data_IF_997011301789
#
_entry.id   IF_997011301789
#
_cell.length_a   1.000
_cell.length_b   1.000
_cell.length_c   1.000
_cell.angle_alpha   90.00
_cell.angle_beta   90.00
_cell.angle_gamma   90.00
#
_symmetry.space_group_name_H-M   'P 1'
#
loop_
_entity.id
_entity.type
_entity.pdbx_description
1 polymer ?
#
# COMPACT_ATOMS: atom_id res chain seq x y z
N UNK A 1 30.97 -16.55 83.30
CA UNK A 1 31.27 -18.50 83.90
C UNK A 1 30.01 -19.01 83.60
N UNK A 2 29.86 -20.27 82.68
CA UNK A 2 28.74 -20.81 82.49
C UNK A 2 28.15 -20.65 80.64
N UNK A 3 28.28 -21.22 79.98
CA UNK A 3 27.32 -21.35 79.00
C UNK A 3 26.28 -21.99 78.83
N UNK A 4 25.43 -22.42 78.78
CA UNK A 4 24.59 -23.59 77.84
C UNK A 4 23.38 -23.21 76.49
N UNK A 5 23.97 -23.33 75.47
CA UNK A 5 22.73 -23.88 74.76
C UNK A 5 22.54 -25.72 74.67
N UNK A 6 21.49 -26.04 74.13
CA UNK A 6 21.00 -26.27 73.23
C UNK A 6 19.75 -26.44 72.40
N UNK A 7 19.19 -26.66 71.25
CA UNK A 7 18.02 -27.32 70.64
C UNK A 7 17.05 -26.65 70.78
N UNK A 8 15.78 -27.12 69.63
CA UNK A 8 15.87 -27.44 68.20
C UNK A 8 14.11 -27.28 67.89
N UNK A 9 13.98 -27.59 66.24
CA UNK A 9 12.70 -27.87 65.81
C UNK A 9 11.60 -26.97 65.63
N UNK A 10 11.73 -25.77 64.69
CA UNK A 10 10.75 -26.67 63.49
C UNK A 10 9.09 -26.10 63.59
N UNK A 11 8.98 -25.22 62.55
CA UNK A 11 7.16 -24.98 61.76
C UNK A 11 6.10 -24.35 62.36
N UNK A 12 5.97 -23.60 61.92
CA UNK A 12 4.38 -23.44 61.32
C UNK A 12 4.28 -21.90 60.42
N UNK A 13 3.58 -22.25 59.08
CA UNK A 13 3.52 -20.81 58.08
C UNK A 13 2.00 -20.71 58.81
N UNK A 14 2.30 -18.90 58.70
CA UNK A 14 0.55 -18.26 58.41
C UNK A 14 0.34 -17.64 57.39
N UNK A 15 0.54 -18.01 55.92
CA UNK A 15 -0.68 -16.86 55.44
C UNK A 15 -0.23 -15.11 54.95
N UNK A 16 0.33 -14.92 54.25
CA UNK A 16 -0.07 -13.85 53.43
C UNK A 16 -1.53 -13.69 52.60
N UNK A 17 -1.74 -12.42 53.20
CA UNK A 17 -3.01 -12.04 52.74
C UNK A 17 -3.79 -11.96 50.97
N UNK A 18 -4.27 -12.77 50.29
CA UNK A 18 -5.27 -12.54 49.35
C UNK A 18 -6.37 -11.53 49.54
N UNK A 19 -5.92 -10.18 49.19
CA UNK A 19 -6.70 -9.24 48.92
C UNK A 19 -5.86 -7.80 48.30
N UNK A 20 -5.58 -7.67 47.22
CA UNK A 20 -5.13 -6.32 46.61
C UNK A 20 -4.58 -6.73 45.31
N UNK A 21 -4.71 -7.33 44.74
CA UNK A 21 -4.66 -7.16 42.99
C UNK A 21 -5.80 -7.09 42.11
N UNK A 22 -6.36 -5.88 42.32
CA UNK A 22 -7.52 -5.77 41.66
C UNK A 22 -6.61 -4.67 40.26
N UNK A 23 -5.90 -5.67 39.26
CA UNK A 23 -5.20 -5.36 38.43
C UNK A 23 -7.12 -5.03 37.14
N UNK A 24 -7.42 -3.94 37.23
CA UNK A 24 -8.09 -3.33 36.07
C UNK A 24 -6.95 -3.53 34.98
N UNK A 25 -7.21 -4.80 33.84
CA UNK A 25 -6.79 -5.21 32.79
C UNK A 25 -7.91 -4.13 31.62
N UNK A 26 -7.16 -3.13 31.58
CA UNK A 26 -7.99 -2.12 30.65
C UNK A 26 -7.64 -2.83 29.30
N UNK A 27 -8.55 -4.17 28.81
CA UNK A 27 -8.13 -4.37 27.91
C UNK A 27 -8.50 -3.11 26.49
N UNK A 28 -7.71 -2.78 26.05
CA UNK A 28 -7.54 -1.95 24.87
C UNK A 28 -7.89 -2.64 24.05
N UNK A 29 -8.94 -2.94 23.61
CA UNK A 29 -10.02 -3.49 22.64
C UNK A 29 -9.31 -2.58 21.79
N UNK A 30 -8.19 -2.35 20.69
CA UNK A 30 -8.16 -1.80 19.44
C UNK A 30 -9.38 -2.46 18.88
N UNK A 31 -10.25 -1.48 18.51
CA UNK A 31 -11.18 -2.03 17.67
C UNK A 31 -10.11 -2.29 16.16
N UNK A 32 -10.29 -3.67 15.74
CA UNK A 32 -10.35 -4.20 14.51
C UNK A 32 -10.34 -3.15 13.23
N UNK A 33 -10.33 -2.26 13.10
CA UNK A 33 -10.36 -0.91 11.97
C UNK A 33 -10.35 -1.59 10.65
N UNK A 34 -11.92 -2.19 9.77
CA UNK A 34 -12.08 -2.43 8.66
C UNK A 34 -12.01 -0.93 7.87
N UNK A 35 -10.72 -0.95 7.18
CA UNK A 35 -10.64 0.47 6.72
C UNK A 35 -11.30 0.59 5.27
N UNK A 36 -11.63 -0.22 4.82
CA UNK A 36 -12.24 -1.05 3.36
C UNK A 36 -13.75 -1.52 3.61
N UNK A 37 -14.98 -0.92 3.93
CA UNK A 37 -16.46 -1.72 3.94
C UNK A 37 -16.56 -2.95 3.19
N UNK A 38 -17.12 -3.75 3.65
CA UNK A 38 -17.71 -4.86 2.29
C UNK A 38 -18.94 -4.28 1.60
N UNK A 39 -18.94 -4.57 0.44
CA UNK A 39 -19.99 -4.61 -0.05
C UNK A 39 -21.12 -5.26 -0.50
N UNK A 40 -22.46 -5.24 0.24
CA UNK A 40 -23.57 -5.99 0.46
C UNK A 40 -23.13 -7.43 -0.34
N UNK A 41 -23.23 -8.56 -1.01
CA UNK A 41 -23.03 -9.63 -1.51
C UNK A 41 -21.85 -9.33 -2.53
N UNK A 42 -20.43 -10.00 -2.33
CA UNK A 42 -19.31 -10.23 -2.52
C UNK A 42 -19.36 -11.73 -3.30
N UNK A 43 -18.65 -12.22 -4.63
CA UNK A 43 -18.74 -13.32 -4.88
C UNK A 43 -17.85 -14.03 -4.34
N UNK A 44 -18.52 -15.12 -3.78
CA UNK A 44 -17.57 -16.24 -2.90
C UNK A 44 -16.61 -17.21 -3.93
N UNK A 45 -15.27 -17.41 -3.50
CA UNK A 45 -14.09 -17.60 -4.79
C UNK A 45 -13.37 -18.77 -4.21
N UNK A 46 -12.87 -19.85 -4.77
CA UNK A 46 -11.98 -20.86 -3.49
C UNK A 46 -10.39 -20.13 -4.19
N UNK A 47 -9.32 -19.88 -3.64
CA UNK A 47 -7.67 -19.57 -3.84
C UNK A 47 -7.34 -21.14 -4.11
N UNK A 48 -6.70 -20.79 -5.50
CA UNK A 48 -5.93 -21.82 -5.42
C UNK A 48 -4.62 -21.88 -5.03
N UNK A 49 -3.95 -20.78 -5.36
CA UNK A 49 -2.87 -19.79 -4.74
C UNK A 49 -2.46 -18.63 -5.21
N UNK A 50 -1.79 -18.22 -3.85
CA UNK A 50 -1.37 -17.10 -3.99
C UNK A 50 -0.07 -17.13 -4.67
N UNK A 51 0.39 -15.91 -6.43
CA UNK A 51 1.44 -15.50 -6.57
C UNK A 51 2.32 -15.01 -6.47
N UNK A 52 2.41 -13.59 -5.68
CA UNK A 52 2.70 -12.63 -5.20
C UNK A 52 2.08 -11.83 -3.91
N UNK A 53 2.21 -10.71 -3.78
CA UNK A 53 1.30 -9.73 -2.30
C UNK A 53 0.32 -8.97 -3.03
N UNK A 54 0.48 -9.18 -4.69
CA UNK A 54 -1.21 -8.89 -5.01
C UNK A 54 -2.23 -9.44 -5.98
N UNK A 55 -1.51 -10.47 -6.25
CA UNK A 55 -1.99 -11.35 -7.52
C UNK A 55 -2.45 -12.82 -6.76
N UNK A 56 -3.64 -13.31 -7.40
CA UNK A 56 -4.45 -15.04 -6.84
C UNK A 56 -4.49 -15.00 -7.95
N UNK A 57 -4.09 -16.86 -7.95
CA UNK A 57 -5.01 -18.01 -8.67
C UNK A 57 -6.06 -18.49 -8.12
N UNK A 58 -7.19 -18.24 -8.61
CA UNK A 58 -8.53 -18.98 -8.18
C UNK A 58 -8.53 -20.88 -9.10
N UNK A 59 -9.32 -21.72 -8.27
CA UNK A 59 -9.60 -23.15 -8.58
C UNK A 59 -9.88 -22.44 -9.98
N UNK A 60 -10.93 -22.04 -10.21
CA UNK A 60 -11.88 -21.87 -11.60
C UNK A 60 -10.81 -21.61 -12.64
N UNK A 61 -9.77 -21.23 -12.39
CA UNK A 61 -8.31 -20.92 -13.79
C UNK A 61 -8.45 -19.44 -14.10
N UNK A 62 -9.34 -18.38 -13.18
CA UNK A 62 -8.81 -17.14 -13.33
C UNK A 62 -7.53 -16.44 -12.65
N UNK A 63 -6.87 -15.87 -13.28
CA UNK A 63 -6.07 -15.17 -12.55
C UNK A 63 -6.10 -13.63 -11.98
N UNK A 64 -6.43 -13.23 -10.76
CA UNK A 64 -6.86 -12.12 -10.47
C UNK A 64 -5.74 -11.18 -9.95
N UNK A 65 -5.83 -9.82 -10.15
CA UNK A 65 -5.01 -8.59 -9.65
C UNK A 65 -5.63 -7.88 -8.77
N UNK A 66 -5.43 -8.31 -7.66
CA UNK A 66 -5.53 -6.89 -6.02
C UNK A 66 -6.03 -5.34 -6.66
N UNK A 67 -7.22 -4.68 -6.46
CA UNK A 67 -7.19 -3.41 -6.98
C UNK A 67 -6.74 -2.45 -6.04
N UNK A 68 -5.78 -1.27 -6.58
CA UNK A 68 -5.62 -0.41 -5.40
C UNK A 68 -4.33 -0.40 -4.28
N UNK A 69 -3.70 -1.67 -4.75
CA UNK A 69 -2.21 -2.25 -4.12
C UNK A 69 -1.36 -2.55 -5.40
N UNK A 70 0.09 -2.26 -4.62
CA UNK A 70 1.29 -2.50 -5.64
C UNK A 70 2.13 -3.13 -4.56
N UNK A 71 2.02 -4.59 -4.33
CA UNK A 71 3.58 -4.96 -3.68
C UNK A 71 4.34 -5.40 -4.05
N UNK A 72 5.36 -5.29 -3.44
CA UNK A 72 7.29 -5.31 -4.24
C UNK A 72 7.21 -6.88 -5.13
N UNK A 73 7.78 -6.91 -6.27
CA UNK A 73 7.84 -8.21 -6.97
C UNK A 73 8.47 -8.99 -6.71
N UNK A 74 7.94 -10.62 -6.62
CA UNK A 74 8.90 -11.68 -6.20
C UNK A 74 9.77 -11.88 -7.48
N UNK A 75 11.23 -12.22 -6.72
CA UNK A 75 11.57 -12.59 -8.37
C UNK A 75 12.11 -13.79 -8.69
N UNK A 76 11.74 -13.90 -10.03
CA UNK A 76 11.87 -14.93 -11.09
C UNK A 76 12.78 -14.76 -12.04
N UNK A 77 13.35 -16.46 -12.61
CA UNK A 77 14.49 -16.74 -13.41
C UNK A 77 15.75 -16.25 -12.83
N UNK A 78 16.22 -15.97 -11.61
CA UNK A 78 17.68 -15.74 -11.21
C UNK A 78 17.75 -14.45 -10.33
N UNK A 79 16.51 -13.86 -10.60
CA UNK A 79 16.45 -12.52 -9.90
C UNK A 79 16.20 -12.79 -8.40
N UNK A 80 17.01 -11.78 -7.97
CA UNK A 80 16.27 -11.60 -6.55
C UNK A 80 14.47 -11.06 -6.14
N UNK A 81 14.57 -11.33 -5.51
CA UNK A 81 12.84 -10.64 -5.07
C UNK A 81 13.38 -9.37 -4.33
N UNK A 82 12.12 -8.29 -4.55
CA UNK A 82 12.38 -7.15 -3.97
C UNK A 82 12.02 -6.77 -2.67
N UNK A 83 12.70 -6.30 -1.72
CA UNK A 83 12.31 -6.04 -0.64
C UNK A 83 10.83 -6.10 -0.14
N UNK A 84 10.61 -6.90 1.09
CA UNK A 84 8.98 -7.42 1.67
C UNK A 84 8.12 -7.87 0.76
N UNK A 85 9.10 -8.74 -0.68
CA UNK A 85 8.00 -8.96 -1.38
C UNK A 85 7.62 -10.23 -1.64
N UNK A 86 8.56 -10.91 0.05
CA UNK A 86 8.14 -12.72 0.55
C UNK A 86 7.30 -12.34 1.51
N UNK A 87 7.52 -11.37 2.24
CA UNK A 87 6.57 -10.83 3.37
C UNK A 87 4.76 -10.91 3.04
N UNK A 88 4.49 -9.93 1.90
CA UNK A 88 3.59 -9.34 1.11
C UNK A 88 3.35 -10.84 1.07
N UNK A 89 3.64 -11.46 0.17
CA UNK A 89 3.08 -12.83 -0.21
C UNK A 89 2.38 -13.91 1.06
N UNK A 90 3.71 -13.91 1.63
CA UNK A 90 3.23 -14.75 3.64
C UNK A 90 2.38 -14.25 3.72
N UNK A 91 1.89 -13.24 4.31
CA UNK A 91 0.84 -12.16 4.43
C UNK A 91 -0.80 -12.61 4.23
N UNK A 92 -0.16 -12.35 2.61
CA UNK A 92 -1.71 -12.66 1.51
C UNK A 92 -1.62 -13.98 1.96
N UNK A 93 -1.15 -15.18 2.27
CA UNK A 93 -1.11 -16.51 2.55
C UNK A 93 -2.05 -16.91 3.48
N UNK A 94 -1.58 -16.17 4.83
CA UNK A 94 -2.02 -15.92 5.74
C UNK A 94 -3.32 -15.70 6.08
N UNK A 95 -3.73 -14.69 5.21
CA UNK A 95 -5.21 -14.17 5.51
C UNK A 95 -5.89 -15.29 4.63
N UNK A 96 -5.25 -15.36 3.24
CA UNK A 96 -6.87 -16.87 2.56
C UNK A 96 -6.55 -17.69 3.56
N UNK A 97 -5.38 -18.38 3.88
CA UNK A 97 -5.55 -19.50 5.09
C UNK A 97 -6.51 -19.19 5.98
N UNK A 98 -6.51 -17.76 6.58
CA UNK A 98 -7.52 -17.65 7.91
C UNK A 98 -8.68 -17.88 7.23
N UNK A 99 -9.19 -17.40 5.86
CA UNK A 99 -10.59 -17.81 5.60
C UNK A 99 -11.09 -18.96 4.67
N UNK A 100 -10.27 -20.01 5.38
CA UNK A 100 -10.42 -21.12 4.92
C UNK A 100 -10.03 -21.76 3.06
N UNK A 101 -9.24 -20.53 2.95
CA UNK A 101 -9.23 -21.16 1.16
C UNK A 101 -9.82 -20.20 0.22
N UNK A 102 -10.92 -19.37 0.95
CA UNK A 102 -11.97 -18.69 0.03
C UNK A 102 -12.34 -17.48 0.43
N UNK A 103 -12.64 -16.49 -0.49
CA UNK A 103 -12.22 -15.01 -0.40
C UNK A 103 -13.45 -14.30 -1.54
N UNK A 104 -13.81 -13.29 -0.79
CA UNK A 104 -14.73 -12.54 -1.33
C UNK A 104 -14.42 -11.82 -2.52
N UNK A 105 -14.76 -11.79 -3.29
CA UNK A 105 -14.58 -11.37 -4.94
C UNK A 105 -15.69 -10.27 -5.13
N UNK A 106 -14.97 -8.97 -5.75
CA UNK A 106 -16.03 -7.58 -5.94
C UNK A 106 -15.13 -6.76 -6.79
N UNK A 107 -15.69 -7.24 -8.38
CA UNK A 107 -15.04 -6.66 -9.59
C UNK A 107 -14.99 -5.44 -9.31
N UNK A 108 -13.92 -4.79 -9.88
CA UNK A 108 -14.34 -3.19 -11.00
C UNK A 108 -15.03 -3.07 -11.73
N UNK A 109 -14.73 -1.77 -12.02
CA UNK A 109 -15.76 -1.14 -13.24
C UNK A 109 -15.19 -1.47 -14.43
N UNK A 110 -14.09 -1.46 -14.43
CA UNK A 110 -12.92 -1.86 -15.36
C UNK A 110 -12.79 -3.45 -14.89
N UNK A 111 -13.27 -4.50 -15.46
CA UNK A 111 -13.17 -6.22 -15.27
C UNK A 111 -11.79 -6.64 -15.93
N UNK A 112 -11.44 -6.04 -16.57
CA UNK A 112 -10.16 -7.00 -16.73
C UNK A 112 -8.51 -5.95 -17.49
N UNK A 113 -7.30 -6.30 -16.76
CA UNK A 113 -5.79 -5.88 -17.21
C UNK A 113 -5.44 -6.03 -18.81
N UNK A 114 -4.58 -5.28 -19.22
CA UNK A 114 -4.65 -5.82 -20.64
C UNK A 114 -3.95 -7.31 -21.09
N UNK A 115 -3.35 -8.03 -19.46
CA UNK A 115 -2.75 -9.38 -19.59
C UNK A 115 -3.95 -10.41 -19.58
N UNK A 116 -5.29 -9.60 -19.55
CA UNK A 116 -6.42 -10.48 -19.20
C UNK A 116 -6.05 -11.04 -17.84
N UNK A 117 -6.27 -10.69 -16.66
CA UNK A 117 -6.48 -10.38 -15.05
C UNK A 117 -7.63 -10.05 -14.81
N UNK A 118 -8.40 -10.60 -14.03
CA UNK A 118 -9.67 -10.14 -13.44
C UNK A 118 -9.10 -8.88 -12.37
N UNK A 119 -9.48 -7.89 -12.83
CA UNK A 119 -9.56 -6.71 -11.62
C UNK A 119 -10.40 -6.82 -10.53
N UNK A 120 -10.18 -6.78 -9.39
CA UNK A 120 -10.89 -7.03 -8.25
C UNK A 120 -10.67 -6.48 -6.98
N UNK A 121 -11.38 -6.15 -6.18
CA UNK A 121 -10.97 -6.02 -3.81
C UNK A 121 -11.23 -7.62 -3.84
N UNK A 122 -10.55 -7.57 -3.32
CA UNK A 122 -10.78 -9.02 -2.21
C UNK A 122 -11.03 -8.50 -0.55
N UNK A 123 -11.85 -9.88 -0.09
CA UNK A 123 -12.21 -9.38 1.35
C UNK A 123 -12.29 -10.95 1.86
N UNK A 124 -11.60 -11.15 3.19
CA UNK A 124 -11.63 -12.48 3.80
C UNK A 124 -12.77 -12.48 4.40
N UNK A 125 -13.47 -13.74 5.09
CA UNK A 125 -14.45 -14.31 5.29
C UNK A 125 -15.13 -13.45 6.25
N UNK A 126 -14.31 -12.61 7.32
CA UNK A 126 -14.61 -11.66 8.37
C UNK A 126 -14.92 -10.35 8.01
N UNK A 127 -15.15 -10.19 6.34
CA UNK A 127 -15.23 -9.07 5.85
C UNK A 127 -14.26 -8.10 5.60
N UNK A 128 -13.04 -8.25 6.20
CA UNK A 128 -12.12 -7.15 6.29
C UNK A 128 -11.44 -7.22 4.65
N UNK A 129 -11.21 -6.04 4.32
CA UNK A 129 -10.77 -5.88 2.51
C UNK A 129 -9.17 -6.12 2.86
N UNK A 130 -8.73 -7.18 2.21
CA UNK A 130 -7.09 -7.95 2.12
C UNK A 130 -6.18 -7.05 1.88
N UNK A 131 -6.17 -5.92 0.74
CA UNK A 131 -5.34 -4.86 0.23
C UNK A 131 -5.25 -4.22 1.28
N UNK A 132 -6.63 -3.36 1.94
CA UNK A 132 -6.39 -2.28 3.20
C UNK A 132 -4.88 -3.12 4.50
N UNK A 133 -5.41 -4.15 4.73
CA UNK A 133 -4.57 -4.94 5.45
C UNK A 133 -3.26 -4.84 5.13
N UNK A 134 -3.09 -5.31 3.65
CA UNK A 134 -1.36 -5.31 3.66
C UNK A 134 -0.82 -3.97 2.85
N UNK A 135 -1.87 -2.51 3.01
CA UNK A 135 -1.33 -1.30 3.26
C UNK A 135 -1.15 -0.97 4.50
N UNK A 136 -2.15 -1.25 5.47
CA UNK A 136 -1.44 -0.99 6.45
C UNK A 136 -0.67 -1.67 7.35
N UNK A 137 -0.47 -2.78 6.99
CA UNK A 137 0.98 -3.48 7.44
C UNK A 137 2.54 -2.54 6.63
N UNK A 138 2.49 -2.27 5.55
CA UNK A 138 3.65 -1.87 5.49
C UNK A 138 3.97 -2.87 3.88
N UNK A 139 3.15 -3.53 3.30
CA UNK A 139 3.48 -4.86 2.66
C UNK A 139 3.05 -4.54 0.84
N UNK A 140 2.76 -3.01 0.88
CA UNK A 140 2.29 -2.12 -0.72
C UNK A 140 2.03 -1.30 -1.23
N UNK A 141 2.07 -0.61 -2.01
CA UNK A 141 2.25 1.05 -2.07
C UNK A 141 0.70 0.99 -2.80
N UNK A 142 -0.01 1.78 -2.08
CA UNK A 142 -1.79 2.02 -2.99
C UNK A 142 -1.00 2.96 -4.23
N UNK A 143 -2.07 2.95 -4.62
CA UNK A 143 -1.86 2.98 -6.18
C UNK A 143 -3.40 3.01 -7.05
N UNK A 144 -3.84 4.70 -7.26
CA UNK A 144 -5.58 4.59 -7.48
C UNK A 144 -5.30 4.37 -9.56
N UNK A 145 -5.78 3.42 -10.27
CA UNK A 145 -5.94 3.58 -11.16
C UNK A 145 -7.30 4.02 -11.57
N UNK A 146 -7.78 4.74 -12.77
CA UNK A 146 -8.96 5.07 -12.63
C UNK A 146 -9.52 4.15 -13.56
N UNK A 147 -10.84 3.57 -14.37
CA UNK A 147 -12.10 3.90 -13.11
C UNK A 147 -11.93 3.50 -11.91
N UNK A 148 -11.12 1.91 -11.34
CA UNK A 148 -10.89 1.06 -10.32
C UNK A 148 -10.94 2.21 -9.14
N UNK A 149 -11.04 3.09 -8.50
CA UNK A 149 -11.24 4.03 -7.46
C UNK A 149 -11.67 4.34 -6.38
N UNK A 150 -12.96 3.58 -6.46
CA UNK A 150 -13.90 3.35 -5.21
C UNK A 150 -13.82 2.95 -4.24
N UNK A 151 -12.15 2.22 -3.65
CA UNK A 151 -11.97 2.29 -2.41
C UNK A 151 -10.00 3.25 -1.79
N UNK A 152 -9.84 3.94 -2.97
CA UNK A 152 -8.87 4.93 -2.78
C UNK A 152 -8.94 5.62 -1.46
N UNK A 153 -9.80 6.32 -1.12
CA UNK A 153 -9.56 7.12 0.14
C UNK A 153 -9.42 6.23 1.15
N UNK A 154 -10.07 4.71 1.62
CA UNK A 154 -10.04 3.96 2.47
C UNK A 154 -8.71 3.23 2.84
N UNK A 155 -8.34 2.81 1.26
CA UNK A 155 -6.60 2.38 1.16
C UNK A 155 -5.33 3.16 1.57
N UNK A 156 -5.89 4.73 1.19
CA UNK A 156 -5.23 5.54 1.75
C UNK A 156 -4.70 5.79 3.28
N UNK A 157 -6.42 5.68 4.00
CA UNK A 157 -6.18 5.77 5.07
C UNK A 157 -5.57 4.60 5.62
N UNK A 158 -5.07 3.09 5.25
CA UNK A 158 -4.68 2.17 5.24
C UNK A 158 -2.93 2.35 5.35
N UNK A 159 -3.08 2.88 4.19
CA UNK A 159 -1.35 3.14 3.88
C UNK A 159 -0.53 3.93 4.35
N UNK A 160 -1.38 4.92 5.21
CA UNK A 160 -1.05 6.43 5.83
C UNK A 160 -0.68 5.59 7.41
N UNK A 161 -1.57 4.54 8.07
CA UNK A 161 -0.86 3.96 9.41
C UNK A 161 0.41 3.35 8.86
N UNK A 162 0.45 3.05 8.16
CA UNK A 162 1.61 1.91 8.29
C UNK A 162 2.84 3.03 7.87
N UNK A 163 2.42 4.51 7.52
CA UNK A 163 3.46 5.30 7.14
C UNK A 163 4.09 6.21 8.32
N UNK A 164 2.77 6.20 8.89
CA UNK A 164 3.00 6.92 10.57
C UNK A 164 3.92 5.59 11.60
N UNK A 165 3.21 4.52 11.21
CA UNK A 165 4.43 3.71 12.38
C UNK A 165 5.46 3.12 11.60
N UNK A 166 6.02 3.40 10.56
CA UNK A 166 6.98 3.23 10.32
C UNK A 166 7.06 1.60 9.77
N UNK A 167 6.35 0.92 9.58
CA UNK A 167 6.51 -0.21 9.30
C UNK A 167 6.64 -0.95 7.71
N UNK A 168 6.88 -1.95 7.39
CA UNK A 168 7.38 -2.68 6.57
C UNK A 168 8.39 -1.98 5.48
N UNK A 169 7.55 -1.67 3.90
CA UNK A 169 8.12 -0.61 3.25
C UNK A 169 8.63 1.01 3.79
N UNK A 170 7.86 1.44 4.70
CA UNK A 170 8.02 2.33 5.24
C UNK A 170 9.03 2.78 6.46
N UNK A 171 9.76 1.52 6.67
CA UNK A 171 10.96 1.50 8.19
C UNK A 171 11.90 2.77 7.35
N UNK A 172 12.09 2.37 6.30
CA UNK A 172 13.20 3.77 5.28
C UNK A 172 12.16 4.07 4.28
N UNK A 173 12.33 5.43 4.51
CA UNK A 173 11.59 6.43 3.05
C UNK A 173 11.51 5.54 1.79
N UNK A 174 10.89 4.80 1.24
CA UNK A 174 11.05 4.19 -0.56
C UNK A 174 10.91 5.43 -1.18
N UNK A 175 10.33 6.84 -0.72
CA UNK A 175 10.10 8.23 -1.51
C UNK A 175 11.66 8.26 -2.03
N UNK A 176 11.27 8.15 -3.63
CA UNK A 176 12.85 8.74 -4.35
C UNK A 176 12.70 10.24 -4.87
N UNK A 177 13.89 10.80 -4.77
CA UNK A 177 13.71 12.63 -5.31
C UNK A 177 13.56 11.94 -6.79
N UNK A 178 12.76 12.94 -7.82
CA UNK A 178 12.64 13.29 -8.56
C UNK A 178 14.13 13.02 -9.89
N UNK A 179 14.96 14.08 -9.40
CA UNK A 179 16.01 13.64 -10.08
C UNK A 179 17.16 12.60 -9.85
N UNK A 180 16.43 11.51 -9.02
CA UNK A 180 16.92 10.51 -8.63
C UNK A 180 16.80 9.00 -9.63
N UNK A 181 15.87 9.55 -10.08
CA UNK A 181 15.50 8.74 -11.12
C UNK A 181 15.81 8.54 -12.25
N UNK A 182 16.70 6.82 -12.62
CA UNK A 182 17.16 6.30 -13.28
C UNK A 182 16.99 5.35 -13.89
N UNK A 183 15.92 4.65 -14.14
CA UNK A 183 14.90 3.28 -14.72
C UNK A 183 13.44 3.71 -14.48
N UNK A 184 12.75 2.78 -15.42
CA UNK A 184 11.45 2.38 -14.93
C UNK A 184 10.83 1.57 -14.24
N UNK A 185 9.69 1.85 -14.05
CA UNK A 185 9.53 0.65 -12.79
C UNK A 185 8.29 1.33 -11.96
N UNK A 186 7.75 0.92 -11.10
CA UNK A 186 6.79 1.68 -10.09
C UNK A 186 7.53 2.46 -9.40
N UNK A 187 7.57 3.93 -9.23
CA UNK A 187 8.16 4.43 -8.02
C UNK A 187 7.30 5.30 -7.28
N UNK A 188 7.54 5.49 -6.24
CA UNK A 188 6.58 7.14 -5.25
C UNK A 188 8.18 7.67 -5.34
N UNK A 189 7.63 9.19 -6.14
CA UNK A 189 8.78 10.20 -6.49
C UNK A 189 8.21 11.42 -5.57
N UNK A 190 8.85 12.08 -5.08
CA UNK A 190 9.00 13.24 -4.90
C UNK A 190 9.76 14.35 -5.30
N UNK A 191 9.25 15.73 -5.91
CA UNK A 191 9.84 17.07 -6.37
C UNK A 191 9.48 18.29 -6.29
N UNK A 192 9.86 18.75 -6.51
CA UNK A 192 9.30 20.69 -7.04
C UNK A 192 8.72 20.74 -8.22
N UNK A 193 7.26 21.25 -8.57
CA UNK A 193 6.85 21.54 -9.58
C UNK A 193 7.59 22.63 -10.35
N UNK A 194 8.39 22.52 -11.61
CA UNK A 194 9.07 23.58 -11.67
C UNK A 194 8.34 24.28 -13.17
N UNK A 195 7.55 23.38 -13.89
CA UNK A 195 6.63 24.31 -14.86
C UNK A 195 5.50 23.36 -15.07
N UNK A 196 4.49 24.02 -15.47
CA UNK A 196 2.86 23.18 -15.72
C UNK A 196 2.74 23.46 -17.16
N UNK A 197 2.21 22.39 -17.98
CA UNK A 197 2.07 22.92 -19.51
C UNK A 197 0.92 21.99 -19.60
N UNK A 198 -0.07 23.14 -20.57
CA UNK A 198 -1.45 22.05 -21.13
C UNK A 198 -0.93 21.66 -22.83
N UNK A 199 -1.46 21.04 -23.40
CA UNK A 199 -1.39 20.78 -24.64
C UNK A 199 -2.98 19.64 -25.29
N UNK A 200 -2.59 19.40 -26.37
CA UNK A 200 -3.54 18.38 -27.11
C UNK A 200 -3.58 16.99 -26.52
N UNK A 201 -2.31 16.62 -25.65
CA UNK A 201 -1.77 15.22 -25.19
C UNK A 201 -2.60 15.53 -23.89
N UNK A 202 -2.96 16.27 -22.72
CA UNK A 202 -2.49 17.16 -21.42
C UNK A 202 -2.19 17.65 -21.10
N UNK A 203 -2.00 17.75 -19.75
CA UNK A 203 -1.73 18.55 -19.03
C UNK A 203 0.03 17.67 -18.10
N UNK A 204 1.31 18.69 -18.46
CA UNK A 204 2.19 17.98 -17.93
C UNK A 204 2.47 18.97 -16.93
N UNK A 205 2.83 18.00 -15.74
CA UNK A 205 4.17 18.98 -14.95
C UNK A 205 5.66 18.39 -14.35
N UNK A 206 6.17 19.13 -14.69
CA UNK A 206 7.91 18.90 -15.10
C UNK A 206 8.62 19.16 -13.17
N UNK A 207 9.04 17.60 -12.61
CA UNK A 207 9.50 17.72 -11.48
C UNK A 207 11.05 17.73 -11.09
N UNK A 208 11.90 18.98 -10.91
CA UNK A 208 13.38 18.64 -11.02
C UNK A 208 13.99 18.22 -12.12
N UNK A 209 13.21 19.00 -12.59
CA UNK A 209 14.10 18.96 -14.41
C UNK A 209 14.05 17.40 -15.00
N UNK A 210 13.91 16.50 -14.45
CA UNK A 210 13.70 14.95 -14.43
C UNK A 210 13.03 14.17 -15.13
N UNK A 211 11.28 14.70 -14.24
CA UNK A 211 10.63 13.94 -14.18
C UNK A 211 9.14 14.27 -14.65
N UNK A 212 8.34 13.90 -15.78
CA UNK A 212 7.35 14.96 -16.14
C UNK A 212 5.85 14.24 -15.69
N UNK A 213 5.57 14.64 -14.57
CA UNK A 213 4.05 13.74 -14.37
C UNK A 213 3.18 14.71 -15.52
N UNK A 214 2.73 13.20 -16.20
CA UNK A 214 1.66 13.49 -17.23
C UNK A 214 0.20 13.16 -17.17
N UNK A 215 -0.96 13.69 -17.46
CA UNK A 215 -2.79 13.81 -17.07
C UNK A 215 -2.76 13.87 -18.50
N UNK A 216 -3.16 12.68 -18.93
CA UNK A 216 -3.68 12.51 -20.53
C UNK A 216 -4.99 13.22 -20.87
N UNK A 217 -5.18 13.81 -21.95
CA UNK A 217 -6.35 14.48 -22.17
C UNK A 217 -7.51 14.03 -21.52
N UNK A 218 -7.53 12.94 -21.87
CA UNK A 218 -9.06 11.59 -21.86
C UNK A 218 -9.34 11.68 -20.44
N UNK A 219 -7.94 11.70 -19.45
CA UNK A 219 -8.45 11.67 -17.91
C UNK A 219 -8.47 12.69 -17.42
N UNK A 220 -8.14 13.84 -17.79
CA UNK A 220 -8.56 15.07 -17.31
C UNK A 220 -9.61 15.41 -16.47
N UNK A 221 -10.57 14.99 -16.64
CA UNK A 221 -12.56 14.86 -16.04
C UNK A 221 -12.02 14.08 -14.87
N UNK A 222 -11.30 13.11 -14.51
CA UNK A 222 -11.18 12.51 -13.06
C UNK A 222 -10.64 13.45 -12.00
N UNK A 223 -10.17 14.75 -12.46
CA UNK A 223 -9.78 15.34 -11.29
C UNK A 223 -10.32 16.63 -11.21
N UNK A 224 -10.78 17.04 -9.88
CA UNK A 224 -11.30 18.42 -9.53
C UNK A 224 -11.01 19.50 -10.46
N UNK A 225 -11.99 20.41 -10.64
CA UNK A 225 -11.48 21.63 -11.13
C UNK A 225 -10.66 22.59 -9.96
N UNK A 226 -9.34 22.95 -10.88
CA UNK A 226 -8.33 23.99 -9.84
C UNK A 226 -7.65 22.87 -9.21
N UNK A 227 -7.13 21.68 -9.76
CA UNK A 227 -6.56 21.00 -8.83
C UNK A 227 -5.27 21.18 -8.95
N UNK A 228 -4.61 21.21 -9.75
CA UNK A 228 -3.33 21.62 -10.34
C UNK A 228 -2.75 22.93 -10.03
N UNK A 229 -4.18 24.19 -9.76
CA UNK A 229 -3.76 25.35 -9.22
C UNK A 229 -2.91 25.38 -8.20
N UNK A 230 -1.79 26.76 -8.43
CA UNK A 230 -1.03 26.91 -7.47
C UNK A 230 0.19 25.50 -6.57
N UNK A 231 0.25 24.98 -8.22
CA UNK A 231 1.25 23.35 -7.59
C UNK A 231 2.69 24.12 -7.86
N UNK A 232 2.93 24.91 -9.15
CA UNK A 232 3.99 25.64 -9.47
C UNK A 232 4.90 25.93 -8.40
N UNK A 233 6.27 25.62 -8.09
CA UNK A 233 7.09 25.98 -6.95
C UNK A 233 6.51 25.01 -6.06
N UNK A 234 5.86 24.26 -5.80
CA UNK A 234 5.25 23.32 -4.88
C UNK A 234 6.10 21.98 -4.57
N UNK A 235 6.15 21.57 -3.76
CA UNK A 235 6.82 20.68 -2.93
C UNK A 235 5.38 18.94 -2.91
N UNK A 236 5.73 18.24 -4.53
CA UNK A 236 4.89 17.23 -4.28
C UNK A 236 5.38 15.96 -4.25
N UNK A 237 4.38 14.63 -4.05
CA UNK A 237 4.61 13.33 -4.38
C UNK A 237 3.72 12.57 -4.78
N UNK A 238 4.60 12.11 -6.12
CA UNK A 238 3.57 11.45 -7.11
C UNK A 238 4.12 9.58 -7.15
N UNK A 239 2.80 9.33 -7.56
CA UNK A 239 3.03 7.85 -7.83
C UNK A 239 2.50 6.91 -8.83
N UNK A 240 2.93 5.95 -9.15
CA UNK A 240 2.85 5.35 -10.10
C UNK A 240 4.09 4.82 -10.71
N UNK A 241 4.09 4.30 -12.43
CA UNK A 241 4.84 3.60 -13.20
C UNK A 241 5.47 4.81 -13.95
N UNK A 242 6.45 4.91 -13.76
CA UNK A 242 8.05 5.64 -14.23
C UNK A 242 8.58 4.87 -16.20
N UNK A 243 7.39 5.80 -16.77
CA UNK A 243 8.01 5.11 -18.47
C UNK A 243 9.27 6.08 -18.93
N UNK A 244 9.84 4.82 -19.46
CA UNK A 244 11.37 5.46 -20.26
C UNK A 244 11.17 5.94 -22.01
N UNK A 245 10.42 6.94 -22.01
CA UNK A 245 10.16 7.78 -23.44
C UNK A 245 11.49 7.85 -24.23
N UNK A 246 12.43 7.35 -24.07
CA UNK A 246 13.62 7.29 -25.19
C UNK A 246 13.31 6.11 -26.04
N UNK A 247 12.62 4.82 -25.81
CA UNK A 247 12.38 3.57 -25.94
C UNK A 247 11.50 3.47 -27.45
N UNK A 248 10.59 4.64 -27.18
CA UNK A 248 9.48 4.57 -28.00
C UNK A 248 9.61 5.93 -29.23
N UNK A 249 10.67 5.70 -30.56
CA UNK A 249 11.45 6.40 -31.49
C UNK A 249 11.89 7.77 -30.12
N UNK A 250 12.79 7.73 -29.50
CA UNK A 250 13.68 8.88 -29.55
C UNK A 250 13.27 9.52 -28.68
N UNK A 251 14.19 10.70 -28.12
CA UNK A 251 13.70 12.18 -27.52
C UNK A 251 13.93 13.40 -28.05
N UNK A 252 12.74 13.99 -28.33
CA UNK A 252 12.98 15.17 -29.03
C UNK A 252 13.91 15.98 -28.10
N UNK A 253 14.43 17.02 -28.75
CA UNK A 253 14.90 18.00 -28.34
C UNK A 253 14.51 19.40 -27.26
N UNK A 254 14.70 19.04 -25.51
CA UNK A 254 14.16 19.46 -24.72
C UNK A 254 12.97 18.40 -23.89
N UNK A 255 12.89 17.80 -24.35
CA UNK A 255 11.79 16.58 -24.10
C UNK A 255 12.47 15.60 -22.86
N UNK A 256 12.00 15.65 -21.45
CA UNK A 256 12.14 14.79 -20.51
C UNK A 256 12.22 13.34 -21.19
N UNK A 257 13.01 12.71 -19.98
CA UNK A 257 13.07 11.32 -20.40
C UNK A 257 12.10 10.31 -19.64
N UNK A 258 11.70 10.95 -18.48
CA UNK A 258 11.06 9.94 -17.18
C UNK A 258 9.92 10.35 -17.61
N UNK A 259 8.33 9.81 -17.70
CA UNK A 259 7.59 10.26 -17.68
C UNK A 259 6.51 9.32 -16.93
N UNK A 260 5.65 9.94 -15.88
CA UNK A 260 4.89 9.42 -14.91
C UNK A 260 3.33 9.63 -14.98
N UNK A 261 2.58 9.12 -15.78
CA UNK A 261 1.27 9.02 -16.18
C UNK A 261 0.50 9.14 -15.11
N UNK A 262 -0.69 9.94 -14.54
CA UNK A 262 -1.45 10.00 -13.48
C UNK A 262 -3.12 9.65 -14.13
N UNK A 263 -3.96 9.20 -13.57
CA UNK A 263 -4.81 8.64 -13.88
C UNK A 263 -6.04 9.48 -12.78
N UNK A 264 -5.51 9.43 -11.83
CA UNK A 264 -6.65 9.56 -10.68
C UNK A 264 -6.02 10.45 -9.78
N UNK A 265 -6.70 11.58 -8.84
CA UNK A 265 -6.00 12.49 -8.17
C UNK A 265 -5.06 12.05 -6.87
N UNK A 266 -5.52 10.83 -6.34
CA UNK A 266 -5.21 10.41 -5.37
C UNK A 266 -3.67 9.52 -5.76
N UNK A 267 -2.73 9.75 -7.32
CA UNK A 267 -1.90 9.57 -7.19
C UNK A 267 -0.45 10.85 -7.27
N UNK A 268 -1.42 12.02 -6.73
CA UNK A 268 -0.56 12.94 -6.54
C UNK A 268 -1.18 13.80 -5.35
N UNK A 269 0.03 14.06 -4.06
CA UNK A 269 0.13 14.66 -2.92
C UNK A 269 1.08 15.89 -2.75
N UNK A 270 0.52 17.11 -1.98
CA UNK A 270 1.30 18.14 -1.67
C UNK A 270 1.87 17.70 -0.37
N UNK A 271 3.46 18.11 -0.58
CA UNK A 271 4.22 17.53 0.58
C UNK A 271 4.84 18.87 1.74
N UNK A 272 4.39 19.87 1.18
CA UNK A 272 4.22 20.96 1.83
C UNK A 272 3.82 21.35 2.94
N UNK A 273 3.52 20.58 3.91
CA UNK A 273 2.42 20.91 5.10
C UNK A 273 2.64 20.01 6.13
N UNK A 274 3.31 18.67 5.73
CA UNK A 274 3.19 17.36 6.54
C UNK A 274 4.45 17.97 7.70
N UNK A 275 4.58 17.90 8.86
CA UNK A 275 5.49 18.03 9.62
C UNK A 275 5.93 16.47 9.60
N UNK A 276 6.90 16.24 9.34
CA UNK A 276 7.57 14.89 9.61
C UNK A 276 7.83 14.46 10.77
#
# INVERSE_FOLDING_TARGET
MRMANPSGFALLLKKAPLVGAFFVGAIWQLPAMAFCPLPEKPQQVAVRQVVDGDTLRLTDGRSVRMIGINAPEIGRKGRTSEPYAEAAKRRLQALVRASDGRVGLVPGVEGKDKYGRTLAHIYGRNGNNLEAQLLSEGLGFRIAIAPNVRLASCQQAAERVAREARVGLWRSSPVRKAADVKQSGFAVVAGTVRSIERNRGGIWLELDDTVVLQIPARLQRNFPQGFFANLKGRQVEARGWVLDRSRKGGLKPGQRRWVLPLTYPGMLERTSGRKM
#
